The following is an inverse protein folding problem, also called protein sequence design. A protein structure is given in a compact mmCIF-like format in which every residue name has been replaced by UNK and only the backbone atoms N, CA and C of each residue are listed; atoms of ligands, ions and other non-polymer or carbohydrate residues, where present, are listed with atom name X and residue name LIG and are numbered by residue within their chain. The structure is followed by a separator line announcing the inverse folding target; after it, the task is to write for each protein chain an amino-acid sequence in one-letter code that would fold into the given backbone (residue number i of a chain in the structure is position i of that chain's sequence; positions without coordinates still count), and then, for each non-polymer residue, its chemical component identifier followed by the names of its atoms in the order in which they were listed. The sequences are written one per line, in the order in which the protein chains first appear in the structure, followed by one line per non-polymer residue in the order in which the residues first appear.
data_IF_875525853237
#
_entry.id   IF_875525853237
#
_cell.length_a   1.000
_cell.length_b   1.000
_cell.length_c   1.000
_cell.angle_alpha   90.00
_cell.angle_beta   90.00
_cell.angle_gamma   90.00
#
_symmetry.space_group_name_H-M   'P 1'
#
loop_
_entity.id
_entity.type
_entity.pdbx_description
1 polymer ?
#
# COMPACT_ATOMS: atom_id res chain seq x y z
N UNK A 1 -6.09 9.76 -6.86
CA UNK A 1 -6.91 10.51 -7.15
C UNK A 1 -6.91 11.86 -6.18
N UNK A 2 -7.08 13.08 -6.09
CA UNK A 2 -6.91 13.90 -5.75
C UNK A 2 -8.42 14.49 -4.57
N UNK A 3 -8.56 14.69 -3.48
CA UNK A 3 -9.84 15.13 -3.28
C UNK A 3 -9.46 16.24 -2.13
N UNK A 4 -10.58 17.51 -2.80
CA UNK A 4 -9.63 19.33 -2.31
C UNK A 4 -8.30 19.08 -2.74
N UNK A 5 -7.25 19.32 -1.62
CA UNK A 5 -5.81 20.03 -1.21
C UNK A 5 -4.77 18.46 -1.24
N UNK A 6 -5.70 17.31 -1.05
CA UNK A 6 -5.11 16.19 0.03
C UNK A 6 -5.15 14.91 -1.12
N UNK A 7 -4.50 14.24 -1.07
CA UNK A 7 -4.48 12.68 -2.28
C UNK A 7 -4.81 11.77 -1.20
N UNK A 8 -5.80 10.91 -1.91
CA UNK A 8 -6.61 9.68 -1.51
C UNK A 8 -5.35 8.70 -2.44
N UNK A 9 -5.23 7.73 -1.28
CA UNK A 9 -3.84 6.67 -1.24
C UNK A 9 -4.57 5.71 -0.79
N UNK A 10 -4.57 4.37 -1.93
CA UNK A 10 -4.79 2.91 -1.38
C UNK A 10 -3.69 2.03 -1.60
N UNK A 11 -3.44 1.00 -0.23
CA UNK A 11 -2.24 0.58 -0.32
C UNK A 11 -2.90 -0.85 -0.15
N UNK A 12 -2.59 -1.73 -1.05
CA UNK A 12 -3.39 -3.30 -1.21
C UNK A 12 -2.54 -4.11 -1.31
N UNK A 13 -2.36 -5.46 -0.20
CA UNK A 13 -1.50 -6.01 0.04
C UNK A 13 -2.26 -7.39 -0.59
N UNK A 14 -1.61 -8.25 -1.30
CA UNK A 14 -1.86 -9.55 -1.84
C UNK A 14 -1.41 -10.97 -1.49
N UNK A 15 -2.32 -10.93 -0.43
CA UNK A 15 -1.24 -12.74 -0.22
C UNK A 15 -1.70 -13.79 -1.04
N UNK A 16 -1.03 -15.17 -1.06
CA UNK A 16 -1.29 -15.95 -1.64
C UNK A 16 -0.73 -17.01 -0.96
N UNK A 17 -1.44 -18.44 -0.35
CA UNK A 17 -1.13 -19.27 0.11
C UNK A 17 -1.07 -20.49 -0.11
N UNK A 18 -0.16 -21.10 -0.76
CA UNK A 18 0.13 -22.31 -1.61
C UNK A 18 0.10 -23.50 -1.45
N UNK A 19 0.04 -23.63 -0.06
CA UNK A 19 0.10 -25.12 0.80
C UNK A 19 -1.16 -25.40 0.84
N UNK A 20 -1.54 -26.77 1.45
CA UNK A 20 -2.66 -27.75 1.35
C UNK A 20 -2.78 -27.98 2.84
N UNK A 21 -3.55 -27.74 3.98
CA UNK A 21 -3.94 -28.22 5.29
C UNK A 21 -3.32 -29.91 4.97
N UNK A 22 -2.06 -29.89 6.34
CA UNK A 22 -1.51 -31.04 6.72
C UNK A 22 -1.36 -31.09 7.78
N UNK A 23 -0.21 -31.95 8.42
CA UNK A 23 0.25 -31.53 9.97
C UNK A 23 1.14 -30.50 10.23
N UNK A 24 1.78 -29.55 9.29
CA UNK A 24 2.86 -28.47 8.94
C UNK A 24 2.00 -27.64 8.39
N UNK A 25 1.42 -27.65 7.54
CA UNK A 25 0.50 -26.52 7.29
C UNK A 25 -1.21 -26.18 7.24
N UNK A 26 -1.28 -25.08 7.70
CA UNK A 26 -2.29 -24.17 8.35
C UNK A 26 -2.71 -23.45 7.83
N UNK A 27 -3.75 -22.14 8.30
CA UNK A 27 -4.08 -21.14 8.18
C UNK A 27 -2.74 -20.17 8.44
N UNK A 28 -2.90 -19.43 7.74
CA UNK A 28 -1.75 -18.12 7.88
C UNK A 28 -2.54 -17.10 8.31
N UNK A 29 -2.20 -16.10 9.59
CA UNK A 29 -2.35 -15.22 10.49
C UNK A 29 -2.07 -14.42 10.51
N UNK A 30 -2.16 -13.13 10.29
CA UNK A 30 -1.37 -11.79 10.47
C UNK A 30 -1.85 -10.58 10.85
N UNK A 31 -1.35 -9.82 11.13
CA UNK A 31 -1.69 -8.04 11.64
C UNK A 31 -1.07 -7.44 10.75
N UNK A 32 -1.57 -7.60 9.29
CA UNK A 32 -1.18 -5.93 8.59
C UNK A 32 -1.33 -4.84 9.01
N UNK A 33 -0.35 -4.24 8.96
CA UNK A 33 -0.30 -2.53 9.30
C UNK A 33 0.28 -1.97 7.71
N UNK A 34 -0.01 -0.43 7.37
CA UNK A 34 0.40 0.21 6.71
C UNK A 34 0.62 1.35 7.44
N UNK A 35 2.02 2.20 6.80
CA UNK A 35 2.71 3.04 7.76
C UNK A 35 2.19 4.40 6.59
N UNK A 36 1.77 5.77 6.94
CA UNK A 36 1.54 6.49 5.78
C UNK A 36 1.91 7.90 6.59
N UNK A 37 2.58 8.83 6.27
CA UNK A 37 2.70 10.02 6.64
C UNK A 37 1.89 10.64 7.81
N UNK A 38 2.57 10.84 8.95
CA UNK A 38 1.82 11.91 9.93
C UNK A 38 0.81 12.57 9.76
N UNK A 39 -0.56 12.30 10.01
CA UNK A 39 -1.84 12.98 9.92
C UNK A 39 -2.69 12.91 8.76
N UNK A 40 -2.01 11.77 8.37
CA UNK A 40 -3.06 10.72 7.35
C UNK A 40 -4.40 10.45 7.99
N UNK A 41 -5.85 10.02 7.50
CA UNK A 41 -6.74 9.98 7.69
C UNK A 41 -7.63 9.21 7.33
N UNK A 42 -7.82 7.83 8.06
CA UNK A 42 -8.46 6.56 7.20
C UNK A 42 -9.88 7.00 6.66
N UNK A 43 -10.13 5.89 5.67
CA UNK A 43 -11.38 6.40 5.06
C UNK A 43 -11.98 5.08 5.41
N UNK A 44 -11.54 3.89 4.56
CA UNK A 44 -12.12 2.46 4.74
C UNK A 44 -11.03 1.19 4.21
N UNK A 45 -11.90 0.28 4.97
CA UNK A 45 -10.63 -0.86 4.47
C UNK A 45 -11.60 -2.05 3.77
N UNK A 46 -11.15 -2.76 2.61
CA UNK A 46 -11.30 -3.54 1.84
C UNK A 46 -11.19 -4.94 2.37
N UNK A 47 -11.43 -6.12 2.50
CA UNK A 47 -10.75 -7.37 2.63
C UNK A 47 -12.06 -8.05 3.89
N UNK A 48 -11.85 -9.38 4.09
CA UNK A 48 -12.42 -10.14 4.69
C UNK A 48 -11.49 -11.52 5.29
N UNK A 49 -12.64 -11.24 6.82
CA UNK A 49 -12.68 -11.94 7.75
C UNK A 49 -12.19 -13.67 7.60
N UNK A 50 -12.00 -14.62 8.51
CA UNK A 50 -11.92 -15.74 8.41
C UNK A 50 -13.75 -16.20 8.14
N UNK A 51 -14.40 -15.82 8.56
CA UNK A 51 -16.18 -16.13 8.67
C UNK A 51 -16.22 -15.81 7.38
N UNK A 52 -15.24 -15.03 6.39
CA UNK A 52 -16.00 -14.91 4.79
C UNK A 52 -16.64 -12.99 5.20
N UNK A 53 -16.86 -12.91 6.44
CA UNK A 53 -17.47 -11.30 6.52
C UNK A 53 -16.73 -10.42 5.92
N UNK A 54 -17.06 -8.83 5.58
CA UNK A 54 -16.01 -8.17 5.46
C UNK A 54 -15.64 -7.46 6.70
N UNK A 55 -14.42 -6.87 6.49
CA UNK A 55 -13.31 -6.42 7.75
C UNK A 55 -14.59 -4.81 7.91
N UNK A 56 -14.94 -4.54 9.15
CA UNK A 56 -15.53 -3.60 9.23
C UNK A 56 -14.60 -2.39 9.95
N UNK A 57 -14.85 -0.81 9.37
CA UNK A 57 -13.91 -0.15 10.05
C UNK A 57 -13.64 -0.08 11.48
N UNK A 58 -14.35 -0.29 12.39
CA UNK A 58 -14.15 -0.22 13.78
C UNK A 58 -13.29 -1.58 13.93
N UNK A 59 -13.11 -2.35 12.92
CA UNK A 59 -11.46 -3.50 13.18
C UNK A 59 -10.62 -3.09 12.68
N UNK A 60 -10.16 -1.68 12.30
CA UNK A 60 -9.27 -1.00 12.06
C UNK A 60 -8.48 -0.28 13.01
N UNK A 61 -7.17 -0.61 13.64
CA UNK A 61 -6.47 -0.32 14.82
C UNK A 61 -6.08 0.86 14.06
N UNK A 62 -5.59 2.26 14.78
CA UNK A 62 -5.35 3.29 14.02
C UNK A 62 -3.99 4.14 15.39
N UNK A 63 -3.01 4.43 14.80
CA UNK A 63 -2.08 4.94 15.60
C UNK A 63 -1.22 5.89 14.64
N UNK A 64 -0.30 6.59 16.21
CA UNK A 64 0.87 7.19 15.46
C UNK A 64 2.52 6.47 16.47
N UNK A 65 3.22 6.38 15.43
CA UNK A 65 4.28 5.50 16.00
C UNK A 65 5.54 6.17 14.68
N UNK A 66 6.69 6.28 14.96
CA UNK A 66 7.95 6.45 14.67
C UNK A 66 7.90 8.02 13.72
N UNK A 67 6.74 8.57 13.94
CA UNK A 67 6.65 9.92 13.07
C UNK A 67 6.02 9.45 11.88
N UNK A 68 4.87 8.48 11.89
CA UNK A 68 4.10 7.97 10.82
C UNK A 68 2.70 7.60 11.54
N UNK A 69 1.87 7.90 11.03
CA UNK A 69 0.16 7.34 10.89
C UNK A 69 -0.03 5.87 10.46
N UNK A 70 -0.52 5.09 11.44
CA UNK A 70 -0.59 3.56 10.48
C UNK A 70 -1.96 3.35 11.21
N UNK A 71 -2.44 1.99 9.95
CA UNK A 71 -3.77 1.49 10.25
C UNK A 71 -3.22 -0.28 10.04
N UNK A 72 -4.41 -0.55 11.10
CA UNK A 72 -3.92 -2.12 10.74
C UNK A 72 -4.94 -3.18 11.55
N UNK A 73 -5.21 -4.30 10.97
CA UNK A 73 -6.18 -4.91 11.25
C UNK A 73 -5.71 -6.80 11.24
N UNK A 74 -6.73 -7.37 12.12
CA UNK A 74 -6.10 -8.75 11.90
C UNK A 74 -6.32 -9.86 10.53
N UNK A 75 -6.03 -10.10 10.00
CA UNK A 75 -6.15 -10.87 8.41
C UNK A 75 -5.52 -12.61 8.45
N UNK A 76 -6.91 -13.14 7.77
CA UNK A 76 -6.48 -14.50 7.69
C UNK A 76 -6.63 -15.22 6.36
N UNK A 77 -5.48 -15.91 5.65
CA UNK A 77 -5.79 -16.92 4.43
C UNK A 77 -5.78 -18.39 4.92
N UNK A 78 -6.79 -19.01 4.18
CA UNK A 78 -6.74 -20.43 4.47
C UNK A 78 -5.68 -21.17 2.93
N UNK A 79 -4.42 -22.06 3.09
CA UNK A 79 -4.07 -22.69 2.34
C UNK A 79 -5.08 -22.94 0.86
N UNK A 80 -4.34 -22.42 0.16
CA UNK A 80 -4.89 -22.80 -1.55
C UNK A 80 -5.87 -21.40 -1.61
N UNK A 81 -6.02 -20.78 -1.02
CA UNK A 81 -6.60 -19.30 -1.12
C UNK A 81 -5.49 -18.22 -1.32
N UNK A 82 -6.39 -16.98 -2.20
CA UNK A 82 -5.49 -15.70 -2.47
C UNK A 82 -6.69 -15.12 -1.95
N UNK A 83 -6.08 -14.26 -1.28
CA UNK A 83 -6.67 -12.89 -0.41
C UNK A 83 -6.01 -11.60 -0.75
N UNK A 84 -6.73 -10.21 -0.79
CA UNK A 84 -6.63 -8.81 -0.73
C UNK A 84 -6.87 -8.24 0.35
N UNK A 85 -6.27 -7.50 0.87
CA UNK A 85 -6.88 -6.62 1.98
C UNK A 85 -6.17 -4.67 1.40
N UNK A 86 -7.00 -4.22 1.55
CA UNK A 86 -7.01 -2.94 0.62
C UNK A 86 -7.00 -1.64 2.40
N UNK A 87 -6.01 -0.72 2.52
CA UNK A 87 -6.10 0.53 3.46
C UNK A 87 -6.96 1.88 2.09
N UNK A 88 -7.51 2.45 2.23
CA UNK A 88 -8.04 3.77 1.81
C UNK A 88 -7.52 5.13 2.81
N UNK A 89 -7.10 5.82 2.79
CA UNK A 89 -6.26 7.29 3.26
C UNK A 89 -6.31 8.16 2.39
N UNK A 90 -7.17 9.14 3.23
CA UNK A 90 -5.97 10.48 2.79
C UNK A 90 -4.94 11.02 3.23
N UNK A 91 -4.18 11.36 2.47
CA UNK A 91 -2.45 11.65 3.19
C UNK A 91 -2.60 13.31 3.59
N UNK A 92 -2.18 13.77 4.15
CA UNK A 92 -1.79 15.10 5.03
C UNK A 92 -1.70 15.98 3.75
N UNK A 93 -2.30 17.49 3.64
CA UNK A 93 -2.01 18.29 2.41
C UNK A 93 -0.47 18.63 2.68
N UNK A 94 0.29 18.60 3.30
CA UNK A 94 1.74 19.14 3.47
C UNK A 94 2.47 18.12 1.73
N UNK A 95 1.83 16.76 1.55
CA UNK A 95 2.47 16.27 0.49
C UNK A 95 2.19 16.39 -0.80
N UNK A 96 3.09 16.97 -1.56
CA UNK A 96 2.96 17.94 -2.92
C UNK A 96 3.03 19.27 -2.87
N UNK A 97 3.30 19.53 -1.35
CA UNK A 97 2.78 21.32 -1.46
C UNK A 97 4.24 22.21 -2.25
N UNK A 98 5.85 21.32 -1.88
CA UNK A 98 6.98 21.73 -2.12
C UNK A 98 6.88 21.05 -3.46
N UNK A 99 5.81 20.84 -4.59
CA UNK A 99 6.29 19.96 -6.16
C UNK A 99 7.33 19.01 -6.18
N UNK A 100 7.40 18.20 -5.02
CA UNK A 100 8.28 16.87 -4.79
C UNK A 100 7.31 15.94 -3.63
N UNK A 101 7.27 14.79 -4.40
CA UNK A 101 7.22 13.71 -3.35
C UNK A 101 8.02 12.33 -3.84
N UNK A 102 8.21 11.63 -2.28
CA UNK A 102 9.18 10.57 -2.45
C UNK A 102 8.29 9.45 -1.32
N UNK A 103 8.36 8.52 -1.99
CA UNK A 103 7.66 6.74 -1.72
C UNK A 103 9.27 6.11 -1.04
N UNK A 104 9.50 5.82 0.05
CA UNK A 104 10.11 4.71 0.48
C UNK A 104 9.04 3.35 0.64
N UNK A 105 9.26 2.19 0.08
CA UNK A 105 8.73 1.11 -0.08
C UNK A 105 9.57 -0.39 0.75
N UNK A 106 9.67 -0.18 2.21
CA UNK A 106 10.51 -1.31 2.83
C UNK A 106 10.29 -3.06 2.21
N UNK A 107 11.03 -3.14 2.14
CA UNK A 107 11.37 -5.21 2.07
C UNK A 107 10.63 -5.49 3.34
N UNK A 108 9.57 -6.54 3.38
CA UNK A 108 9.40 -7.40 4.68
C UNK A 108 10.69 -8.61 4.79
N UNK A 109 10.83 -8.52 5.85
CA UNK A 109 11.51 -9.42 6.56
C UNK A 109 10.88 -10.84 6.24
N UNK A 110 11.63 -12.10 5.74
CA UNK A 110 11.06 -13.29 5.59
C UNK A 110 9.93 -13.24 4.22
N UNK A 111 10.34 -12.06 4.04
CA UNK A 111 9.34 -12.95 1.76
C UNK A 111 9.84 -13.04 1.00
N UNK A 112 9.41 -13.50 0.36
CA UNK A 112 10.45 -13.69 -1.42
C UNK A 112 9.17 -13.86 -2.51
N UNK A 113 10.08 -13.16 -3.19
CA UNK A 113 9.39 -12.97 -4.64
C UNK A 113 8.16 -11.65 -4.69
N UNK A 114 7.63 -11.01 -3.80
CA UNK A 114 6.82 -9.76 -3.08
C UNK A 114 7.05 -9.05 -4.74
N UNK A 115 5.51 -8.96 -5.91
CA UNK A 115 5.56 -7.43 -6.42
C UNK A 115 5.41 -6.77 -5.84
N UNK A 116 5.81 -5.57 -6.31
CA UNK A 116 5.59 -4.02 -5.85
C UNK A 116 4.59 -3.15 -7.39
N UNK A 117 3.64 -2.84 -7.23
CA UNK A 117 2.92 -1.85 -8.51
C UNK A 117 2.38 -0.64 -7.85
N UNK A 118 3.20 0.30 -8.46
CA UNK A 118 2.69 1.93 -8.41
C UNK A 118 1.98 2.30 -9.64
N UNK A 119 0.84 3.05 -8.85
CA UNK A 119 0.35 4.17 -9.59
C UNK A 119 -0.32 5.24 -9.02
N UNK A 120 0.70 6.36 -8.95
CA UNK A 120 0.43 7.60 -8.53
C UNK A 120 -0.10 8.80 -9.51
N UNK A 121 -1.20 9.13 -9.14
CA UNK A 121 -1.59 10.10 -9.75
C UNK A 121 -2.13 11.43 -8.91
N UNK A 122 -1.33 12.10 -9.72
CA UNK A 122 -0.93 13.71 -9.49
C UNK A 122 -1.93 14.59 -9.82
N UNK A 123 -2.59 14.10 -11.03
CA UNK A 123 -3.40 15.36 -11.33
C UNK A 123 -2.49 16.44 -12.29
N UNK A 124 -1.14 16.25 -12.46
CA UNK A 124 -0.45 17.38 -12.79
C UNK A 124 0.78 16.83 -13.37
N UNK A 125 1.06 17.46 -15.10
CA UNK A 125 1.94 17.23 -15.40
C UNK A 125 3.55 16.36 -14.68
N UNK A 126 4.02 15.35 -14.86
CA UNK A 126 5.52 14.99 -14.01
C UNK A 126 6.61 15.96 -14.79
N UNK A 127 7.16 16.42 -13.72
CA UNK A 127 8.85 16.93 -14.37
C UNK A 127 9.41 16.10 -14.61
N UNK A 128 9.93 14.84 -13.28
CA UNK A 128 10.87 14.10 -13.31
C UNK A 128 10.35 12.98 -12.60
N UNK A 129 11.21 11.67 -12.80
CA UNK A 129 10.91 10.28 -12.28
C UNK A 129 12.13 9.85 -11.68
N UNK A 130 12.30 9.32 -10.49
CA UNK A 130 13.56 8.48 -9.89
C UNK A 130 13.69 7.29 -9.55
N UNK A 131 13.03 6.12 -9.81
CA UNK A 131 13.58 5.48 -11.20
C UNK A 131 12.52 5.87 -12.09
N UNK A 132 12.71 6.18 -13.58
CA UNK A 132 12.40 6.85 -14.50
C UNK A 132 11.01 5.97 -14.97
N UNK A 133 9.95 6.43 -15.56
CA UNK A 133 8.90 5.47 -16.25
C UNK A 133 9.56 4.91 -17.52
N UNK A 134 8.84 4.21 -18.31
CA UNK A 134 9.17 3.93 -19.28
C UNK A 134 8.59 5.28 -20.40
N UNK A 135 9.74 5.30 -21.93
CA UNK A 135 9.43 6.44 -22.46
C UNK A 135 8.03 6.69 -23.24
N UNK A 136 6.93 5.37 -23.19
CA UNK A 136 5.63 5.64 -23.87
C UNK A 136 4.58 6.26 -22.75
N UNK A 137 5.40 5.74 -21.60
CA UNK A 137 4.15 6.43 -20.18
C UNK A 137 4.33 7.94 -19.54
N UNK A 138 5.55 8.29 -20.19
CA UNK A 138 6.06 9.68 -20.02
C UNK A 138 5.08 10.65 -20.12
N UNK A 139 5.01 11.89 -19.87
CA UNK A 139 4.16 13.59 -19.81
C UNK A 139 2.97 12.99 -19.89
N UNK A 140 2.60 12.19 -18.44
CA UNK A 140 0.86 12.87 -18.05
C UNK A 140 1.19 12.62 -16.53
N UNK A 141 0.21 12.95 -16.16
CA UNK A 141 0.05 13.10 -14.60
C UNK A 141 0.20 11.79 -13.68
N UNK A 142 0.53 11.09 -14.32
CA UNK A 142 0.52 9.47 -13.29
C UNK A 142 1.85 9.06 -13.56
N UNK A 143 2.62 8.77 -12.75
CA UNK A 143 3.67 7.64 -12.24
C UNK A 143 3.18 6.26 -12.24
N UNK A 144 3.98 5.22 -12.82
CA UNK A 144 3.71 3.80 -12.70
C UNK A 144 4.76 3.51 -13.14
N UNK A 145 4.87 2.30 -12.13
CA UNK A 145 6.25 1.84 -12.00
C UNK A 145 5.67 0.12 -11.41
N UNK A 146 6.36 -1.29 -11.87
CA UNK A 146 6.66 -2.03 -11.75
C UNK A 146 7.67 -2.86 -10.90
N UNK A 147 8.03 -3.35 -10.03
CA UNK A 147 9.08 -3.79 -9.70
C UNK A 147 8.96 -4.90 -8.92
N UNK A 148 9.99 -5.77 -8.37
CA UNK A 148 9.96 -6.39 -6.50
C UNK A 148 10.72 -5.77 -5.43
N UNK A 149 10.63 -6.03 -4.36
CA UNK A 149 10.34 -6.04 -3.67
C UNK A 149 11.82 -7.25 -2.71
N UNK A 150 12.54 -7.45 -3.42
CA UNK A 150 13.74 -8.21 -3.24
C UNK A 150 14.68 -7.06 -1.91
N UNK A 151 14.56 -6.13 -2.29
CA UNK A 151 15.28 -4.82 -1.22
C UNK A 151 14.39 -3.76 -1.18
N UNK A 152 14.68 -2.93 -0.34
CA UNK A 152 13.81 -1.68 -0.06
C UNK A 152 14.06 -0.30 -1.07
N UNK A 153 12.53 -0.13 -1.62
CA UNK A 153 12.67 0.72 -2.82
C UNK A 153 12.06 2.20 -2.22
N UNK A 154 12.84 2.99 -3.24
CA UNK A 154 12.63 4.61 -2.95
C UNK A 154 12.43 5.35 -4.48
N UNK A 155 11.44 5.71 -4.61
CA UNK A 155 10.69 6.64 -5.34
C UNK A 155 10.65 8.18 -5.25
N UNK A 156 11.08 9.53 -6.00
CA UNK A 156 10.96 9.87 -6.04
C UNK A 156 10.23 10.77 -7.69
N UNK A 157 9.24 11.63 -7.16
CA UNK A 157 8.75 12.63 -8.17
C UNK A 157 8.86 13.85 -8.12
N UNK A 158 9.16 14.72 -8.93
CA UNK A 158 9.45 16.05 -9.44
C UNK A 158 7.92 16.32 -9.92
N UNK A 159 6.56 17.19 -9.52
CA UNK A 159 5.54 17.96 -9.70
C UNK A 159 5.64 19.50 -10.74
#
# INVERSE_FOLDING_TARGET
GKEGNRYRAEATMTYVHNGTFDWRTTRYITYARVYSPKGSTFESVDGTLKSGARIAPEQVDQGVELEKTWFGTSFSIEPGQTKSLTFTYLLPESIGADGAYTLLVQKQLGTIDTALTLDLDFATLLQSASPGEVEKEWHDGVYRYVTDLTVDREFAVQL
#
